data_IF_074585188733
#
_entry.id   IF_074585188733
#
_cell.length_a   1.000
_cell.length_b   1.000
_cell.length_c   1.000
_cell.angle_alpha   90.00
_cell.angle_beta   90.00
_cell.angle_gamma   90.00
#
_symmetry.space_group_name_H-M   'P 1'
#
loop_
_entity.id
_entity.type
_entity.pdbx_description
1 polymer ?
#
# COMPACT_ATOMS: atom_id res chain seq x y z
N UNK A 1 -3.35 0.36 12.83
CA UNK A 1 -4.09 -0.12 14.21
C UNK A 1 -3.54 -0.67 14.93
N UNK A 2 -4.32 -0.58 16.13
CA UNK A 2 -3.72 -1.30 17.52
C UNK A 2 -3.31 -2.63 17.76
N UNK A 3 -2.71 -3.24 18.72
CA UNK A 3 -3.26 -4.59 19.60
C UNK A 3 -4.54 -4.59 20.14
N UNK A 4 -5.08 -6.16 20.21
CA UNK A 4 -4.31 -6.67 19.03
C UNK A 4 -4.72 -6.64 18.07
N UNK A 5 -5.62 -6.04 17.61
CA UNK A 5 -6.34 -6.27 15.96
C UNK A 5 -5.39 -5.79 15.22
N UNK A 6 -4.12 -5.36 15.74
CA UNK A 6 -3.08 -5.62 14.20
C UNK A 6 -2.87 -6.96 13.96
N UNK A 7 -2.10 -7.61 15.11
CA UNK A 7 -1.73 -9.00 14.90
C UNK A 7 -2.99 -9.93 14.50
N UNK A 8 -4.06 -10.07 14.61
CA UNK A 8 -5.10 -10.84 14.76
C UNK A 8 -5.68 -10.53 13.31
N UNK A 9 -5.05 -9.18 12.47
CA UNK A 9 -5.74 -9.32 10.84
C UNK A 9 -4.17 -9.48 10.25
N UNK A 10 -2.85 -9.26 10.92
CA UNK A 10 -2.20 -10.05 9.78
C UNK A 10 -1.77 -11.46 9.90
N UNK A 11 -2.22 -12.23 10.69
CA UNK A 11 -2.61 -13.56 10.62
C UNK A 11 -3.44 -13.87 10.01
N UNK A 12 -4.84 -13.46 10.06
CA UNK A 12 -6.08 -13.65 9.00
C UNK A 12 -5.58 -13.58 7.77
N UNK A 13 -4.70 -12.84 7.27
CA UNK A 13 -4.12 -12.01 5.76
C UNK A 13 -3.28 -13.57 5.52
N UNK A 14 -2.28 -13.75 6.53
CA UNK A 14 -1.51 -14.36 5.86
C UNK A 14 -2.39 -16.22 5.55
N UNK A 15 -3.29 -16.34 6.18
CA UNK A 15 -4.51 -17.68 6.03
C UNK A 15 -4.74 -17.69 5.30
N UNK A 16 -5.26 -16.05 4.88
CA UNK A 16 -6.17 -16.00 3.39
C UNK A 16 -5.41 -16.44 2.44
N UNK A 17 -4.39 -16.19 2.28
CA UNK A 17 -3.45 -16.30 1.37
C UNK A 17 -2.84 -18.00 1.51
N UNK A 18 -2.53 -18.30 2.62
CA UNK A 18 -2.59 -19.79 2.35
C UNK A 18 -3.72 -20.55 1.74
N UNK A 19 -4.93 -20.23 2.40
CA UNK A 19 -6.30 -20.89 1.74
C UNK A 19 -6.24 -20.59 0.15
N UNK A 20 -5.73 -19.55 -0.51
CA UNK A 20 -5.79 -19.73 -2.24
C UNK A 20 -4.37 -20.40 -2.14
N UNK A 21 -3.45 -21.21 -1.78
CA UNK A 21 -2.62 -21.83 -2.75
C UNK A 21 -1.54 -20.45 -2.99
N UNK A 22 -1.08 -19.58 -2.17
CA UNK A 22 0.02 -19.04 -2.00
C UNK A 22 0.75 -18.82 -0.83
N UNK A 23 2.30 -18.57 -1.19
CA UNK A 23 3.27 -18.28 0.31
C UNK A 23 2.95 -16.68 1.00
N UNK A 24 2.30 -16.38 2.17
CA UNK A 24 2.47 -15.31 2.37
C UNK A 24 3.71 -14.86 2.49
N UNK A 25 4.55 -13.72 2.84
CA UNK A 25 5.42 -13.64 2.92
C UNK A 25 5.76 -12.30 3.73
N UNK A 26 5.25 -12.07 5.40
CA UNK A 26 5.52 -10.39 5.99
C UNK A 26 6.80 -9.97 6.04
N UNK A 27 7.00 -9.10 5.34
CA UNK A 27 8.30 -7.99 5.45
C UNK A 27 8.15 -7.18 6.42
N UNK A 28 9.14 -7.32 7.24
CA UNK A 28 9.85 -6.37 8.53
C UNK A 28 11.40 -6.59 8.54
N UNK A 29 11.75 -5.33 9.44
CA UNK A 29 13.26 -5.46 10.07
C UNK A 29 13.22 -5.80 12.12
N UNK A 30 13.65 -6.95 11.66
CA UNK A 30 14.14 -7.30 13.28
C UNK A 30 15.54 -7.04 13.50
N UNK A 31 15.36 -6.22 14.38
CA UNK A 31 17.07 -6.15 15.17
C UNK A 31 18.07 -5.81 14.35
N UNK A 32 17.62 -5.11 13.23
CA UNK A 32 18.91 -4.75 12.22
C UNK A 32 18.77 -5.89 11.08
N UNK A 33 17.99 -6.81 11.13
CA UNK A 33 17.92 -7.66 9.88
C UNK A 33 16.56 -7.78 9.15
N UNK A 34 16.90 -7.60 7.57
CA UNK A 34 15.36 -7.66 7.07
C UNK A 34 15.27 -9.00 7.14
N UNK A 35 14.02 -9.35 7.17
CA UNK A 35 13.20 -10.70 7.63
C UNK A 35 12.20 -10.74 6.19
N UNK A 36 11.83 -11.41 5.38
CA UNK A 36 10.90 -11.96 4.17
C UNK A 36 9.91 -13.07 4.78
N UNK A 37 9.07 -12.94 5.26
CA UNK A 37 8.64 -14.16 5.87
C UNK A 37 9.09 -13.69 7.41
N UNK A 38 7.66 -13.12 8.28
CA UNK A 38 7.96 -13.48 9.96
C UNK A 38 7.58 -14.89 10.19
N UNK A 39 8.34 -15.11 10.84
CA UNK A 39 7.55 -16.35 12.23
C UNK A 39 6.61 -15.74 12.76
N UNK A 40 5.36 -16.73 13.92
CA UNK A 40 4.70 -16.29 14.53
C UNK A 40 4.50 -15.14 15.71
N UNK A 41 6.05 -15.85 16.22
CA UNK A 41 6.54 -15.09 17.72
C UNK A 41 7.41 -13.15 16.76
N UNK A 42 7.96 -13.12 15.67
CA UNK A 42 8.64 -12.34 14.98
C UNK A 42 7.13 -10.98 14.30
N UNK A 43 5.80 -11.82 14.45
CA UNK A 43 4.44 -11.17 14.19
C UNK A 43 4.18 -10.40 15.27
N UNK A 44 4.08 -11.52 16.19
CA UNK A 44 3.69 -11.05 17.54
C UNK A 44 4.26 -10.08 18.08
N UNK A 45 5.85 -10.17 18.00
CA UNK A 45 6.39 -9.09 18.51
C UNK A 45 6.43 -7.75 18.12
N UNK A 46 6.60 -7.61 16.63
CA UNK A 46 5.90 -6.60 15.99
C UNK A 46 4.91 -5.55 16.50
N UNK A 47 3.47 -6.43 16.32
CA UNK A 47 2.70 -5.87 16.70
C UNK A 47 2.62 -5.41 18.10
N UNK A 48 2.87 -6.03 18.97
CA UNK A 48 3.06 -5.75 20.53
C UNK A 48 3.81 -4.41 20.45
N UNK A 49 5.22 -4.22 19.66
CA UNK A 49 6.24 -3.17 19.90
C UNK A 49 5.22 -2.02 19.41
N UNK A 50 3.92 -2.42 18.15
CA UNK A 50 3.40 -0.83 17.78
C UNK A 50 4.13 0.50 17.51
N UNK A 51 3.96 1.38 17.98
CA UNK A 51 5.18 2.35 18.02
C UNK A 51 6.26 2.55 18.01
N UNK A 52 6.83 1.77 19.24
CA UNK A 52 8.05 1.75 19.07
C UNK A 52 8.79 1.21 18.13
N UNK A 53 8.41 -0.05 17.16
CA UNK A 53 8.88 -0.35 16.67
C UNK A 53 8.91 0.90 15.31
N UNK A 54 10.10 1.17 14.36
CA UNK A 54 10.00 2.20 14.23
C UNK A 54 9.27 2.31 12.35
N UNK A 55 8.32 3.02 11.70
CA UNK A 55 7.69 3.47 10.67
C UNK A 55 8.92 3.14 9.47
N UNK A 56 9.55 2.53 8.59
CA UNK A 56 10.49 2.72 7.73
C UNK A 56 9.94 2.80 6.36
N UNK A 57 10.37 3.78 5.58
CA UNK A 57 10.23 3.98 4.41
C UNK A 57 11.55 3.70 3.81
N UNK A 58 11.84 3.48 2.51
CA UNK A 58 13.31 3.44 1.48
C UNK A 58 14.44 4.31 2.38
N UNK A 59 14.07 5.38 2.52
CA UNK A 59 15.04 6.06 3.32
C UNK A 59 15.88 6.21 4.54
N UNK A 60 15.07 5.00 5.11
CA UNK A 60 14.86 4.52 6.61
C UNK A 60 15.65 3.08 6.54
N UNK A 61 15.63 2.52 5.42
CA UNK A 61 16.13 0.91 5.39
C UNK A 61 17.54 0.94 5.79
N UNK A 62 18.44 1.73 5.53
CA UNK A 62 19.60 1.12 5.71
C UNK A 62 20.06 1.98 7.19
N UNK A 63 19.52 3.20 7.23
CA UNK A 63 19.53 3.68 9.11
C UNK A 63 19.01 2.21 10.14
N UNK A 64 17.67 1.95 9.55
CA UNK A 64 17.16 0.59 10.71
C UNK A 64 18.04 -0.60 10.73
N UNK A 65 18.84 -0.89 9.29
CA UNK A 65 19.43 -2.25 9.70
C UNK A 65 20.98 -1.73 10.17
N UNK A 66 21.43 -0.90 9.88
CA UNK A 66 23.17 -0.42 10.57
C UNK A 66 22.89 -0.37 11.81
N UNK A 67 21.90 0.35 12.68
CA UNK A 67 21.18 0.23 13.74
C UNK A 67 21.01 -0.67 14.69
N UNK A 68 20.80 -1.61 13.99
CA UNK A 68 20.13 -3.17 14.41
C UNK A 68 18.80 -2.60 15.47
N UNK A 69 17.76 -1.72 14.36
CA UNK A 69 16.45 -1.24 14.88
C UNK A 69 15.59 -2.81 14.70
N UNK A 70 14.36 -2.42 15.02
CA UNK A 70 13.05 -3.21 14.79
C UNK A 70 12.63 -2.06 13.65
N UNK A 71 11.87 -2.54 12.93
CA UNK A 71 11.32 -1.37 11.87
C UNK A 71 10.03 -1.99 11.22
N UNK A 72 8.79 -1.14 11.13
CA UNK A 72 7.65 -1.76 10.03
C UNK A 72 7.88 -0.83 9.36
N UNK A 73 7.99 -2.01 8.21
CA UNK A 73 8.31 -1.43 6.38
C UNK A 73 6.56 -0.97 6.27
N UNK A 74 7.31 0.43 5.53
CA UNK A 74 5.80 1.22 5.01
C UNK A 74 5.34 0.35 3.26
N UNK A 75 4.92 0.94 2.20
CA UNK A 75 4.60 0.47 1.18
C UNK A 75 5.80 0.57 0.49
N UNK A 76 6.37 1.73 0.41
CA UNK A 76 7.71 1.48 -0.54
C UNK A 76 8.88 1.42 0.00
N UNK A 77 9.33 1.22 1.73
CA UNK A 77 10.09 -0.28 2.44
C UNK A 77 9.77 -1.47 1.94
N UNK A 78 8.71 -1.69 1.51
CA UNK A 78 8.14 -3.12 1.66
C UNK A 78 8.71 -3.50 0.13
N UNK A 79 8.01 -2.59 -1.03
CA UNK A 79 8.53 -3.09 -2.11
C UNK A 79 9.68 -3.16 -2.77
N UNK A 80 10.41 -2.06 -2.09
CA UNK A 80 12.01 -2.44 -1.83
C UNK A 80 12.76 -3.80 -1.76
N UNK A 81 12.23 -4.20 -0.47
CA UNK A 81 12.41 -5.33 -0.02
C UNK A 81 11.64 -6.66 -1.12
N UNK A 82 10.89 -6.62 -1.41
CA UNK A 82 10.04 -7.45 -1.68
C UNK A 82 10.73 -7.70 -3.42
N UNK A 83 10.92 -6.84 -3.76
CA UNK A 83 11.23 -7.35 -5.49
C UNK A 83 12.77 -7.54 -5.19
N UNK A 84 13.84 -7.16 -4.08
CA UNK A 84 15.10 -7.55 -3.85
C UNK A 84 15.01 -9.19 -3.70
N UNK A 85 13.85 -9.63 -2.99
CA UNK A 85 13.25 -11.38 -2.78
C UNK A 85 13.03 -12.02 -3.65
N UNK A 86 12.79 -11.33 -4.97
CA UNK A 86 11.90 -11.65 -5.97
C UNK A 86 10.55 -11.59 -5.97
N UNK A 87 10.24 -11.34 -5.21
CA UNK A 87 8.82 -11.13 -4.87
C UNK A 87 8.32 -10.39 -5.96
N UNK A 88 7.03 -10.51 -6.96
CA UNK A 88 6.42 -9.30 -7.73
C UNK A 88 5.03 -9.43 -7.19
N UNK A 89 4.08 -9.51 -6.64
CA UNK A 89 3.33 -9.34 -6.31
C UNK A 89 3.61 -8.90 -4.81
N UNK A 90 2.17 -7.98 -3.78
CA UNK A 90 2.45 -6.83 -2.67
C UNK A 90 0.81 -6.49 -2.37
N UNK A 91 0.04 -7.16 -1.36
CA UNK A 91 -0.95 -6.40 -1.28
C UNK A 91 -0.67 -5.70 0.33
N UNK A 92 -1.84 -4.62 0.65
CA UNK A 92 -1.50 -4.02 1.24
C UNK A 92 -2.77 -3.05 1.23
N UNK A 93 -3.68 -2.72 2.60
CA UNK A 93 -4.45 -1.97 2.66
C UNK A 93 -5.02 -0.42 1.64
N UNK A 94 -4.07 0.36 1.62
CA UNK A 94 -4.19 1.52 0.61
C UNK A 94 -2.35 1.90 1.07
N UNK A 95 -2.49 2.37 -0.55
CA UNK A 95 -0.99 3.19 -0.39
C UNK A 95 -0.80 4.86 0.09
N UNK A 96 0.40 4.87 0.72
CA UNK A 96 0.10 6.58 0.58
C UNK A 96 0.08 7.13 -1.02
N UNK A 97 0.26 8.48 -0.62
CA UNK A 97 -0.45 9.32 -1.89
C UNK A 97 0.36 10.40 -1.49
N UNK A 98 -0.57 11.93 -2.27
CA UNK A 98 0.04 13.45 -2.09
C UNK A 98 -1.22 13.54 -1.04
N UNK A 99 -0.72 14.38 -0.46
CA UNK A 99 -1.26 14.59 0.57
C UNK A 99 -2.26 16.05 0.14
N UNK A 100 -3.61 16.49 0.67
CA UNK A 100 -4.28 17.52 0.84
C UNK A 100 -2.95 19.06 0.63
N UNK A 101 -2.90 20.01 -0.31
CA UNK A 101 -2.48 21.32 0.15
C UNK A 101 -0.66 21.17 -0.11
N UNK A 102 -0.62 19.57 -0.40
CA UNK A 102 0.60 19.34 -0.95
C UNK A 102 1.24 20.51 -2.48
N UNK A 103 0.60 20.83 -2.75
CA UNK A 103 0.83 22.36 -4.06
C UNK A 103 2.18 23.33 -3.06
N UNK A 104 1.33 23.13 -1.67
CA UNK A 104 2.47 24.25 -1.45
C UNK A 104 3.38 23.64 0.12
N UNK A 105 3.18 22.31 0.49
CA UNK A 105 3.30 21.77 1.30
C UNK A 105 5.10 20.55 1.33
N UNK A 106 4.67 20.65 -0.17
CA UNK A 106 5.27 18.91 -1.04
C UNK A 106 5.05 17.81 -0.24
N UNK A 107 4.10 17.66 0.96
CA UNK A 107 3.86 16.55 1.65
C UNK A 107 3.60 15.52 0.47
N UNK A 108 4.37 14.26 -0.18
CA UNK A 108 4.23 13.59 -0.83
C UNK A 108 4.50 12.44 -0.16
N UNK A 109 3.65 11.16 -0.50
CA UNK A 109 4.56 10.30 -0.24
C UNK A 109 5.80 9.48 -0.89
N UNK A 110 6.49 8.54 -0.62
CA UNK A 110 8.15 8.14 -0.73
C UNK A 110 7.00 7.19 -1.71
N UNK A 111 6.32 6.47 -1.50
CA UNK A 111 5.27 5.09 -2.40
C UNK A 111 5.19 5.72 -3.50
N UNK A 112 4.88 6.70 -4.21
CA UNK A 112 4.66 6.90 -4.98
C UNK A 112 6.18 6.91 -5.81
N UNK A 113 7.24 7.57 -5.39
CA UNK A 113 8.11 7.53 -6.42
C UNK A 113 8.93 6.10 -6.20
N UNK A 114 8.39 5.44 -5.12
CA UNK A 114 8.77 3.80 -4.94
C UNK A 114 8.27 2.65 -6.58
N UNK A 115 6.90 3.18 -6.42
CA UNK A 115 5.89 3.01 -7.86
C UNK A 115 6.48 3.32 -8.95
N UNK A 116 6.98 3.97 -9.36
CA UNK A 116 7.69 4.40 -10.39
C UNK A 116 9.24 3.71 -10.76
N UNK A 117 9.70 3.33 -9.89
CA UNK A 117 11.16 2.83 -10.09
C UNK A 117 11.47 1.06 -9.70
N UNK A 118 10.41 0.30 -8.90
CA UNK A 118 10.37 -0.89 -8.27
C UNK A 118 9.00 -1.83 -8.81
N UNK A 119 9.71 -2.75 -10.09
CA UNK A 119 8.54 -3.89 -10.42
C UNK A 119 7.83 -4.59 -9.60
N UNK A 120 7.08 -3.99 -8.64
CA UNK A 120 6.22 -5.17 -7.81
C UNK A 120 4.63 -4.59 -8.09
N UNK A 121 3.90 -5.28 -8.38
CA UNK A 121 2.70 -5.04 -8.44
C UNK A 121 1.53 -5.35 -6.94
N UNK A 122 1.05 -3.68 -6.31
CA UNK A 122 0.83 -3.51 -5.28
C UNK A 122 -0.50 -3.54 -5.61
N UNK A 123 -1.63 -4.09 -4.32
CA UNK A 123 -2.77 -4.61 -5.15
C UNK A 123 -3.44 -4.02 -3.46
N UNK A 124 -4.62 -2.72 -3.63
CA UNK A 124 -4.80 -2.63 -2.39
C UNK A 124 -6.24 -1.82 -2.42
N UNK A 125 -7.58 -0.97 -1.92
CA UNK A 125 -8.05 -0.44 -1.76
C UNK A 125 -8.26 1.13 -2.23
N UNK A 126 -6.40 1.54 -2.93
CA UNK A 126 -6.52 2.62 -3.59
C UNK A 126 -5.64 3.34 -3.01
N UNK A 127 -5.96 5.00 -2.74
CA UNK A 127 -5.01 5.51 -1.35
C UNK A 127 -5.68 5.93 -0.24
N UNK A 128 -5.23 6.12 0.59
CA UNK A 128 -5.89 6.16 2.29
C UNK A 128 -6.67 7.19 1.82
N UNK A 129 -8.04 7.36 2.49
CA UNK A 129 -8.84 8.51 2.59
C UNK A 129 -8.42 10.09 2.90
N UNK A 130 -7.22 9.91 4.10
CA UNK A 130 -6.61 11.61 4.42
C UNK A 130 -6.11 11.89 2.92
N UNK A 131 -5.91 11.52 1.70
CA UNK A 131 -4.70 11.73 0.75
C UNK A 131 -5.61 12.20 -0.28
N UNK A 132 -4.78 13.04 -1.28
CA UNK A 132 -5.61 13.67 -2.56
C UNK A 132 -5.51 12.94 -3.52
N UNK A 133 -7.07 12.27 -4.06
CA UNK A 133 -6.80 11.38 -5.06
C UNK A 133 -6.46 11.71 -6.34
N UNK A 134 -6.73 12.98 -6.64
CA UNK A 134 -6.58 13.32 -8.21
C UNK A 134 -5.32 14.06 -8.25
N UNK A 135 -4.59 14.69 -7.31
CA UNK A 135 -3.55 14.55 -7.33
C UNK A 135 -2.44 13.43 -7.84
N UNK A 136 -2.87 12.24 -6.75
CA UNK A 136 -2.03 10.99 -6.87
C UNK A 136 -2.15 10.56 -8.06
N UNK A 137 -3.19 10.64 -8.61
CA UNK A 137 -3.08 9.46 -10.16
C UNK A 137 -2.21 10.43 -11.26
N UNK A 138 -2.99 12.09 -10.92
CA UNK A 138 -1.89 12.61 -11.88
C UNK A 138 -0.26 12.18 -11.51
N UNK A 139 0.36 12.35 -10.52
CA UNK A 139 1.65 12.02 -9.93
C UNK A 139 2.04 10.65 -10.35
N UNK A 140 1.33 9.53 -10.20
CA UNK A 140 1.39 8.08 -10.81
C UNK A 140 1.36 7.97 -12.30
N UNK A 141 0.86 8.91 -13.11
CA UNK A 141 1.06 8.66 -14.24
C UNK A 141 2.51 9.24 -14.44
N UNK A 142 3.07 10.38 -13.97
CA UNK A 142 3.97 11.46 -13.78
C UNK A 142 5.44 10.31 -13.78
N UNK A 143 4.95 9.40 -12.91
CA UNK A 143 5.84 8.29 -12.74
C UNK A 143 6.09 7.35 -13.36
N UNK A 144 5.42 7.19 -14.67
CA UNK A 144 5.13 5.72 -15.40
C UNK A 144 4.68 4.77 -14.65
N UNK A 145 3.41 4.83 -13.64
CA UNK A 145 2.84 3.53 -12.94
C UNK A 145 1.52 3.09 -13.50
N UNK A 146 1.61 1.60 -14.02
CA UNK A 146 0.69 1.35 -14.21
C UNK A 146 -0.49 1.53 -13.58
N UNK A 147 -1.67 2.36 -13.50
CA UNK A 147 -2.81 2.11 -12.38
C UNK A 147 -4.22 1.66 -13.16
N UNK A 148 -4.60 0.42 -12.50
CA UNK A 148 -5.76 -0.11 -13.38
C UNK A 148 -6.66 -0.12 -11.73
N UNK A 149 -8.19 0.20 -11.94
CA UNK A 149 -9.29 -0.67 -10.96
C UNK A 149 -9.29 -1.91 -11.63
N UNK A 150 -9.83 -2.93 -10.68
CA UNK A 150 -10.24 -3.96 -10.61
C UNK A 150 -11.71 -4.19 -10.70
N UNK A 151 -12.36 -4.69 -12.10
CA UNK A 151 -14.09 -4.85 -11.81
C UNK A 151 -14.10 -4.04 -13.29
N UNK A 152 -15.99 -4.06 -12.96
CA UNK A 152 -16.13 -3.63 -14.46
C UNK A 152 -15.76 -2.18 -15.27
N UNK A 153 -15.61 -1.30 -13.57
CA UNK A 153 -15.57 0.31 -14.14
C UNK A 153 -14.09 0.71 -13.79
N UNK A 154 -13.87 1.99 -14.02
CA UNK A 154 -12.51 2.77 -14.04
C UNK A 154 -12.73 3.40 -12.77
N UNK A 155 -13.76 3.42 -12.12
CA UNK A 155 -13.90 4.91 -10.62
C UNK A 155 -12.63 3.87 -9.95
N UNK A 156 -12.25 4.56 -9.56
CA UNK A 156 -11.23 4.28 -8.54
C UNK A 156 -11.63 4.37 -6.98
N UNK A 157 -11.26 3.82 -6.16
CA UNK A 157 -11.67 3.47 -5.25
C UNK A 157 -10.98 4.23 -4.05
N UNK A 158 -12.14 5.16 -3.12
CA UNK A 158 -11.32 5.41 -2.30
C UNK A 158 -10.63 5.14 -0.42
N UNK A 159 -10.53 3.68 -0.85
CA UNK A 159 -10.24 2.99 0.96
C UNK A 159 -11.26 2.59 1.25
N UNK A 160 -12.47 3.69 2.02
CA UNK A 160 -13.64 3.31 2.44
C UNK A 160 -14.43 3.08 1.49
N UNK A 161 -14.82 3.68 0.59
CA UNK A 161 -15.89 3.75 -0.42
C UNK A 161 -15.37 2.91 -1.61
N UNK A 162 -16.05 2.00 -2.10
CA UNK A 162 -16.11 1.36 -3.50
C UNK A 162 -15.82 2.52 -4.57
N UNK A 163 -16.15 4.05 -4.29
CA UNK A 163 -16.16 4.35 -5.47
C UNK A 163 -15.49 5.78 -4.82
N UNK A 164 -14.47 6.88 -5.53
CA UNK A 164 -14.95 7.87 -5.21
C UNK A 164 -14.75 9.13 -6.45
N UNK A 165 -15.42 8.64 -7.44
CA UNK A 165 -15.74 9.78 -8.47
C UNK A 165 -14.07 10.23 -9.62
N UNK A 166 -13.16 9.52 -8.98
CA UNK A 166 -11.61 10.08 -10.13
C UNK A 166 -12.18 8.60 -10.63
N UNK A 167 -10.98 8.46 -11.98
CA UNK A 167 -11.54 7.43 -12.75
C UNK A 167 -9.63 6.71 -12.77
N UNK A 168 -9.76 5.51 -13.00
CA UNK A 168 -8.15 4.89 -13.71
C UNK A 168 -8.15 5.33 -14.79
N UNK A 169 -6.94 5.14 -15.36
CA UNK A 169 -6.83 5.02 -16.50
C UNK A 169 -7.24 3.99 -17.11
N UNK A 170 -7.07 3.21 -16.71
CA UNK A 170 -7.93 1.65 -17.13
C UNK A 170 -8.57 0.84 -16.27
N UNK A 171 -8.74 -0.03 -16.65
CA UNK A 171 -9.67 -1.04 -15.47
C UNK A 171 -9.55 -2.90 -16.37
N UNK A 172 -9.45 -3.39 -14.98
CA UNK A 172 -9.00 -4.97 -15.61
C UNK A 172 -10.19 -6.50 -15.00
N UNK A 173 -10.82 -6.82 -15.60
CA UNK A 173 -11.59 -7.42 -14.92
C UNK A 173 -11.34 -8.54 -14.31
N UNK A 174 -10.84 -9.59 -14.75
CA UNK A 174 -10.50 -10.79 -14.28
C UNK A 174 -9.03 -10.80 -13.80
N UNK A 175 -8.74 -11.79 -12.47
CA UNK A 175 -7.19 -12.28 -12.46
C UNK A 175 -6.23 -12.85 -13.41
N UNK A 176 -7.02 -13.05 -14.11
CA UNK A 176 -6.25 -13.68 -15.79
C UNK A 176 -5.73 -12.31 -16.15
N UNK A 177 -6.65 -10.88 -16.45
CA UNK A 177 -6.32 -10.06 -16.51
C UNK A 177 -4.87 -8.93 -15.92
N UNK A 178 -5.12 -9.40 -14.46
CA UNK A 178 -4.14 -9.08 -13.67
C UNK A 178 -2.98 -9.50 -14.01
N UNK A 179 -2.94 -10.87 -14.11
CA UNK A 179 -1.42 -11.56 -14.12
C UNK A 179 -0.88 -11.20 -15.88
N UNK A 180 -1.88 -11.10 -16.22
CA UNK A 180 -1.29 -10.92 -18.06
C UNK A 180 -0.39 -8.91 -17.79
N UNK A 181 -1.41 -8.35 -17.52
CA UNK A 181 -0.61 -7.05 -17.35
C UNK A 181 0.73 -7.06 -15.93
N UNK A 182 0.92 -7.61 -15.14
CA UNK A 182 2.24 -8.25 -14.64
C UNK A 182 3.70 -8.67 -15.26
N UNK A 183 2.97 -10.00 -16.09
CA UNK A 183 3.70 -10.59 -17.03
C UNK A 183 3.87 -9.40 -18.17
N UNK A 184 3.34 -8.44 -18.73
CA UNK A 184 3.69 -7.38 -20.25
C UNK A 184 4.51 -6.23 -19.57
N UNK A 185 4.42 -6.27 -18.51
CA UNK A 185 5.69 -4.93 -17.40
C UNK A 185 6.87 -5.69 -17.46
N UNK A 186 6.97 -7.62 -16.92
CA UNK A 186 8.13 -7.66 -16.73
C UNK A 186 8.52 -7.76 -18.13
N UNK A 187 7.27 -8.00 -18.88
CA UNK A 187 8.24 -8.57 -20.79
C UNK A 187 9.14 -7.50 -21.03
N UNK A 188 8.37 -6.50 -20.64
CA UNK A 188 8.89 -5.07 -21.52
C UNK A 188 9.70 -4.55 -20.76
N UNK A 189 10.42 -4.85 -19.93
CA UNK A 189 11.51 -4.88 -18.82
C UNK A 189 11.04 -3.11 -18.48
N UNK A 190 9.71 -2.70 -17.91
CA UNK A 190 9.69 -1.55 -17.82
C UNK A 190 10.16 -0.14 -16.45
N UNK A 191 10.50 -1.91 -15.76
CA UNK A 191 10.71 -1.09 -14.57
C UNK A 191 9.93 -0.54 -13.51
N UNK A 192 9.00 0.13 -13.81
CA UNK A 192 7.97 0.49 -13.39
C UNK A 192 6.90 0.05 -12.44
N UNK A 193 6.55 0.01 -11.38
CA UNK A 193 5.38 -0.69 -10.60
C UNK A 193 4.29 -0.83 -11.20
N UNK A 194 2.76 -1.64 -10.82
CA UNK A 194 2.11 -1.57 -11.09
C UNK A 194 0.68 -1.39 -9.65
N UNK A 195 -0.26 -0.37 -9.73
CA UNK A 195 -1.22 -0.38 -9.13
C UNK A 195 -2.55 -0.92 -9.54
N UNK A 196 -3.06 -2.10 -8.18
CA UNK A 196 -4.04 -2.49 -9.18
C UNK A 196 -5.29 -2.15 -7.84
N UNK A 197 -5.64 -1.45 -7.95
CA UNK A 197 -6.99 -0.65 -6.83
C UNK A 197 -8.02 -1.33 -6.87
N UNK A 198 -8.39 -2.23 -5.38
CA UNK A 198 -9.33 -3.24 -5.65
C UNK A 198 -10.77 -2.83 -4.53
N UNK A 199 -12.02 -2.41 -5.30
CA UNK A 199 -12.81 -1.61 -4.63
C UNK A 199 -13.34 -2.58 -3.33
N UNK A 200 -13.46 -2.19 -2.03
CA UNK A 200 -13.99 -2.63 -0.59
C UNK A 200 -15.29 -2.88 -1.49
N UNK A 201 -15.70 -4.31 -1.05
CA UNK A 201 -17.22 -4.74 -0.96
C UNK A 201 -18.16 -3.99 -0.70
N UNK A 202 -19.25 -3.92 -1.41
CA UNK A 202 -20.50 -2.49 -1.30
C UNK A 202 -21.59 -3.22 0.18
N UNK A 203 -21.07 -4.22 0.56
CA UNK A 203 -21.64 -4.46 2.05
C UNK A 203 -20.97 -3.74 3.55
N UNK A 204 -19.50 -3.63 3.03
CA UNK A 204 -18.46 -3.73 3.49
C UNK A 204 -17.68 -2.09 3.52
N UNK A 205 -18.82 -1.22 2.73
CA UNK A 205 -18.47 -0.39 2.46
C UNK A 205 -18.96 1.28 3.82
N UNK A 206 -18.25 2.11 3.96
CA UNK A 206 -18.75 3.08 4.61
C UNK A 206 -19.74 4.03 4.40
N UNK A 207 -20.51 4.16 5.42
CA UNK A 207 -20.90 5.83 4.83
C UNK A 207 -20.28 6.41 4.19
N UNK A 208 -19.88 7.48 2.91
CA UNK A 208 -19.73 8.06 1.87
C UNK A 208 -19.35 9.39 2.97
N UNK A 209 -20.96 10.01 3.31
CA UNK A 209 -20.91 10.84 4.35
C UNK A 209 -20.41 11.26 5.53
N UNK A 210 -20.29 9.96 6.61
CA UNK A 210 -19.57 10.31 7.70
C UNK A 210 -18.15 10.33 7.44
N UNK A 211 -17.65 9.27 6.32
CA UNK A 211 -16.30 9.68 6.09
C UNK A 211 -15.61 10.81 5.77
N UNK A 212 -16.32 11.75 4.63
CA UNK A 212 -16.17 13.01 4.53
C UNK A 212 -16.35 13.65 5.53
N UNK A 213 -17.40 13.56 6.46
CA UNK A 213 -17.21 14.72 7.56
C UNK A 213 -16.01 14.38 8.65
N UNK A 214 -15.65 12.94 8.98
CA UNK A 214 -14.40 12.55 9.85
C UNK A 214 -13.37 12.68 8.86
N UNK A 215 -13.12 13.14 7.80
CA UNK A 215 -11.76 13.54 7.26
C UNK A 215 -12.01 15.32 6.93
N UNK A 216 -12.97 15.57 7.04
CA UNK A 216 -13.14 17.46 7.10
C UNK A 216 -12.72 17.75 8.01
N UNK A 217 -12.57 17.29 9.54
CA UNK A 217 -12.85 17.44 11.10
C UNK A 217 -11.09 16.95 11.27
N UNK A 218 -10.38 15.64 10.57
CA UNK A 218 -8.94 15.31 10.81
C UNK A 218 -8.35 16.40 10.23
N UNK A 219 -8.07 16.88 8.95
CA UNK A 219 -7.62 18.15 8.55
C UNK A 219 -7.51 19.15 8.49
N UNK A 220 -9.15 19.62 9.37
CA UNK A 220 -8.59 20.81 10.10
C UNK A 220 -7.75 20.79 11.31
N UNK A 221 -7.91 19.64 12.18
CA UNK A 221 -7.27 19.50 13.61
C UNK A 221 -5.33 19.28 13.05
N UNK A 222 -5.43 18.34 11.94
CA UNK A 222 -4.45 18.15 11.74
C UNK A 222 -3.09 19.88 11.06
N UNK A 223 -4.06 20.88 10.76
CA UNK A 223 -3.36 22.05 10.02
C UNK A 223 -2.97 23.26 11.50
N UNK A 224 -3.06 22.35 12.30
CA UNK A 224 -3.29 23.96 14.07
C UNK A 224 -1.93 22.86 14.77
N UNK A 225 -1.62 21.40 14.10
CA UNK A 225 0.32 20.49 14.83
C UNK A 225 1.38 20.92 13.94
#
# INVERSE_FOLDING_TARGET
MQYPQNLETAVAIENIVRENGSIPATIAILNGKINVGLSSNGLETLAQMGQKARKSSRRDLAYVVSQGLTGSTTVSGTMVIAHRAGIRVFVTGGIGGVHWGAEKSMDVSADLVELGRTPVAVVCAGVKSILDIEKTLEYLETQGVSVTTFGETRDFPAFFTPRSGFMSPSNLKTVKECAALIDANIQLQLNSGMLIAVPIPENEAADANKIQEALSIALAEAKYI
#
